data_IF_097219151000
#
_entry.id   IF_097219151000
#
_cell.length_a   1.000
_cell.length_b   1.000
_cell.length_c   1.000
_cell.angle_alpha   90.00
_cell.angle_beta   90.00
_cell.angle_gamma   90.00
#
_symmetry.space_group_name_H-M   'P 1'
#
loop_
_entity.id
_entity.type
_entity.pdbx_description
1 polymer ?
#
# COMPACT_ATOMS: atom_id res chain seq x y z
N UNK A 1 7.14 2.92 -11.29
CA UNK A 1 6.79 1.31 -10.74
C UNK A 1 5.75 1.39 -11.23
N UNK A 2 5.20 -0.71 -11.27
CA UNK A 2 3.73 -0.52 -10.57
C UNK A 2 3.38 -1.43 -9.39
N UNK A 3 2.27 -0.44 -8.52
CA UNK A 3 2.19 -0.26 -7.35
C UNK A 3 1.24 -1.27 -6.98
N UNK A 4 0.99 -2.37 -5.93
CA UNK A 4 0.25 -3.09 -5.39
C UNK A 4 -0.37 -2.78 -3.94
N UNK A 5 -1.53 -2.64 -4.32
CA UNK A 5 -2.65 -2.24 -3.18
C UNK A 5 -3.37 -3.30 -2.13
N UNK A 6 -2.79 -2.99 -1.01
CA UNK A 6 -3.54 -4.07 -0.69
C UNK A 6 -4.13 -3.75 1.58
N UNK A 7 -5.12 -4.40 1.77
CA UNK A 7 -5.85 -4.38 2.74
C UNK A 7 -5.07 -5.51 3.21
N UNK A 8 -4.89 -4.89 4.88
CA UNK A 8 -4.84 -5.68 6.61
C UNK A 8 -6.39 -6.08 6.56
N UNK A 9 -5.98 -7.36 6.73
CA UNK A 9 -7.60 -8.48 7.50
C UNK A 9 -7.38 -8.42 8.77
N UNK A 10 -6.10 -7.88 9.65
CA UNK A 10 -6.55 -7.43 10.83
C UNK A 10 -6.61 -5.75 11.11
N UNK A 11 -6.71 -5.21 10.56
CA UNK A 11 -6.76 -3.95 10.78
C UNK A 11 -8.25 -2.87 9.50
N UNK A 12 -8.86 -3.05 9.34
CA UNK A 12 -10.07 -2.41 8.57
C UNK A 12 -9.78 -1.27 7.84
N UNK A 13 -8.78 -0.37 8.78
CA UNK A 13 -8.32 0.72 7.98
C UNK A 13 -7.27 0.73 8.15
N UNK A 14 -5.95 0.07 7.87
CA UNK A 14 -4.70 -0.47 7.70
C UNK A 14 -5.15 -1.06 5.90
N UNK A 15 -4.15 -0.21 5.49
CA UNK A 15 -3.82 -0.39 3.99
C UNK A 15 -2.22 -0.43 3.86
N UNK A 16 -1.40 -0.97 2.36
CA UNK A 16 -0.70 -0.84 2.28
C UNK A 16 -0.49 -0.99 0.68
N UNK A 17 0.72 0.14 0.46
CA UNK A 17 1.73 -0.29 -1.05
C UNK A 17 2.65 -1.13 -1.00
N UNK A 18 2.86 -1.91 -1.85
CA UNK A 18 3.91 -2.79 -2.21
C UNK A 18 4.48 -2.83 -3.91
N UNK A 19 5.59 -3.06 -4.16
CA UNK A 19 6.38 -3.33 -5.57
C UNK A 19 6.25 -4.76 -6.21
N UNK A 20 5.09 -5.06 -5.44
CA UNK A 20 5.52 -6.75 -6.08
C UNK A 20 4.01 -7.35 -5.63
N UNK A 21 2.99 -8.22 -6.36
CA UNK A 21 1.97 -8.56 -6.35
C UNK A 21 1.80 -9.66 -5.03
N UNK A 22 2.89 -10.17 -4.38
CA UNK A 22 2.74 -10.85 -3.75
C UNK A 22 3.01 -10.04 -1.85
N UNK A 23 3.15 -8.92 -2.21
CA UNK A 23 3.63 -8.21 -0.78
C UNK A 23 4.97 -8.55 0.35
N UNK A 24 5.51 -9.52 -0.53
CA UNK A 24 6.55 -9.98 0.38
C UNK A 24 7.50 -9.16 1.47
N UNK A 25 7.54 -8.01 1.16
CA UNK A 25 8.13 -6.74 2.34
C UNK A 25 6.61 -6.89 2.82
N UNK A 26 6.09 -6.86 3.12
CA UNK A 26 4.56 -6.29 4.24
C UNK A 26 4.65 -6.60 5.28
N UNK A 27 4.90 -6.12 6.34
CA UNK A 27 4.91 -6.33 7.70
C UNK A 27 3.59 -7.79 8.41
N UNK A 28 4.08 -9.31 8.63
CA UNK A 28 3.28 -10.00 8.88
C UNK A 28 2.30 -9.67 10.07
N UNK A 29 2.38 -8.30 10.88
CA UNK A 29 2.12 -8.37 12.33
C UNK A 29 0.60 -7.88 11.76
N UNK A 30 0.24 -7.18 10.46
CA UNK A 30 -0.68 -6.39 10.01
C UNK A 30 -1.09 -7.32 9.50
N UNK A 31 -0.92 -8.55 8.47
CA UNK A 31 -1.25 -9.43 7.97
C UNK A 31 -2.72 -10.23 8.31
N UNK A 32 -3.29 -11.22 7.68
CA UNK A 32 -3.06 -11.21 5.90
C UNK A 32 -3.08 -10.56 5.37
N UNK A 33 -2.52 -9.79 4.02
CA UNK A 33 -2.80 -8.70 2.88
C UNK A 33 -3.66 -9.26 2.38
N UNK A 34 -4.74 -8.66 1.89
CA UNK A 34 -5.82 -8.93 0.80
C UNK A 34 -5.07 -8.07 -0.45
N UNK A 35 -4.85 -8.51 -1.68
CA UNK A 35 -4.07 -7.37 -2.55
C UNK A 35 -5.90 -7.22 -3.44
N UNK A 36 -5.96 -5.51 -3.06
CA UNK A 36 -7.28 -4.99 -3.39
C UNK A 36 -7.68 -4.24 -5.05
N UNK A 37 -6.10 -3.87 -5.63
CA UNK A 37 -5.66 -3.61 -6.82
C UNK A 37 -4.38 -3.59 -7.11
N UNK A 38 -4.31 -2.88 -8.49
CA UNK A 38 -2.58 -2.58 -8.65
C UNK A 38 -2.83 -0.95 -9.50
N UNK A 39 -1.79 -0.18 -9.08
CA UNK A 39 -1.95 0.87 -9.85
C UNK A 39 -0.39 1.05 -11.14
N UNK A 40 -0.82 1.41 -12.34
CA UNK A 40 0.28 1.17 -13.56
C UNK A 40 0.75 2.83 -13.01
N UNK A 41 2.20 2.35 -13.52
CA UNK A 41 2.94 3.94 -13.75
C UNK A 41 2.50 5.02 -14.06
N UNK A 42 1.19 5.01 -14.69
CA UNK A 42 0.88 6.52 -15.51
C UNK A 42 -0.81 6.53 -14.34
N UNK A 43 -0.96 6.00 -13.73
CA UNK A 43 -2.03 6.32 -12.76
C UNK A 43 -1.74 6.88 -11.59
N UNK A 44 -2.97 7.62 -11.00
CA UNK A 44 -2.46 8.89 -9.73
C UNK A 44 -2.72 8.26 -8.50
N UNK A 45 -1.97 7.74 -7.46
CA UNK A 45 -2.52 7.03 -6.20
C UNK A 45 -3.59 7.83 -5.75
N UNK A 46 -4.53 7.38 -5.44
CA UNK A 46 -5.81 7.28 -4.42
C UNK A 46 -5.52 8.65 -3.28
N UNK A 47 -6.76 9.39 -2.92
CA UNK A 47 -6.13 10.35 -1.68
C UNK A 47 -5.29 11.43 -1.71
N UNK A 48 -4.84 11.65 -3.04
CA UNK A 48 -3.69 12.77 -3.42
C UNK A 48 -2.47 12.18 -2.70
N UNK A 49 -2.26 11.11 -2.90
CA UNK A 49 -1.23 10.61 -1.69
C UNK A 49 0.24 10.91 -2.92
N UNK A 50 1.37 11.23 -2.56
CA UNK A 50 2.33 11.86 -3.65
C UNK A 50 2.92 10.14 -4.10
N UNK A 51 2.98 9.84 -5.41
CA UNK A 51 3.35 8.63 -6.17
C UNK A 51 4.66 8.62 -6.23
N UNK A 52 5.69 9.86 -5.79
CA UNK A 52 6.81 10.23 -5.30
C UNK A 52 7.14 9.09 -4.25
N UNK A 53 7.02 9.45 -3.28
CA UNK A 53 6.41 9.42 -1.85
C UNK A 53 6.64 7.88 -1.52
N UNK A 54 5.09 7.43 -2.19
CA UNK A 54 5.30 6.02 -2.01
C UNK A 54 6.14 5.09 -2.92
N UNK A 55 6.92 5.65 -4.06
CA UNK A 55 7.65 5.04 -4.52
C UNK A 55 9.20 5.06 -3.96
N UNK A 56 9.07 5.84 -3.54
CA UNK A 56 10.00 6.27 -2.27
C UNK A 56 10.58 5.41 -1.22
N UNK A 57 9.17 5.15 -0.35
CA UNK A 57 9.31 4.27 0.91
C UNK A 57 9.59 2.71 0.09
N UNK A 58 8.80 2.60 -1.11
CA UNK A 58 8.86 0.87 -1.48
C UNK A 58 10.35 0.95 -1.86
N UNK A 59 11.30 1.46 -2.56
CA UNK A 59 12.29 1.46 -2.72
C UNK A 59 13.30 1.34 -1.73
N UNK A 60 12.87 1.92 -0.25
CA UNK A 60 13.86 1.90 1.05
C UNK A 60 13.35 1.25 1.89
N UNK A 61 12.09 1.05 2.58
CA UNK A 61 11.43 0.30 3.18
C UNK A 61 10.80 -0.99 2.84
N UNK A 62 10.54 -0.63 1.42
CA UNK A 62 9.78 -2.14 1.02
C UNK A 62 8.48 -2.23 0.86
N UNK A 63 7.66 -1.07 1.60
CA UNK A 63 6.35 -0.76 1.43
C UNK A 63 5.75 0.72 1.78
N UNK A 64 4.50 0.98 1.84
CA UNK A 64 4.04 2.29 2.40
C UNK A 64 2.81 1.93 3.17
N UNK A 65 2.91 1.94 4.19
CA UNK A 65 1.85 1.73 5.23
C UNK A 65 0.49 3.22 5.08
N UNK A 66 -0.48 3.38 5.07
CA UNK A 66 -1.51 4.26 4.94
C UNK A 66 -2.52 3.50 5.73
N UNK A 67 -3.18 5.01 6.63
CA UNK A 67 -4.87 4.37 7.06
C UNK A 67 -5.91 5.11 6.93
N UNK A 68 -6.97 4.96 6.56
CA UNK A 68 -8.31 5.64 6.61
C UNK A 68 -8.35 6.57 7.53
N UNK A 69 -8.50 7.68 7.65
CA UNK A 69 -8.95 8.63 8.60
C UNK A 69 -10.43 8.15 9.01
N UNK A 70 -11.00 7.64 10.60
CA UNK A 70 -12.33 7.36 10.68
C UNK A 70 -13.51 8.58 10.48
N UNK A 71 -14.17 8.54 9.93
CA UNK A 71 -15.34 9.66 9.65
C UNK A 71 -15.70 10.12 10.73
N UNK A 72 -15.49 10.50 12.31
CA UNK A 72 -15.55 11.22 13.43
C UNK A 72 -17.09 12.09 12.82
#
# INVERSE_FOLDING_TARGET
>A
MRLFMFTSQAKEDLHAFAGDESGSKLPAKYGPWGLTGTLSSREAPPHKFSRRTIEHAISTEGFQLWRMKPKG
#
